data_IF_037891569796
#
_entry.id   IF_037891569796
#
_cell.length_a   1.000
_cell.length_b   1.000
_cell.length_c   1.000
_cell.angle_alpha   90.00
_cell.angle_beta   90.00
_cell.angle_gamma   90.00
#
_symmetry.space_group_name_H-M   'P 1'
#
loop_
_entity.id
_entity.type
_entity.pdbx_description
1 polymer ?
#
# COMPACT_ATOMS: atom_id res chain seq x y z
N UNK A 1 25.93 8.48 3.97
CA UNK A 1 25.19 8.03 2.77
C UNK A 1 24.94 9.34 2.13
N UNK A 2 25.50 10.33 0.80
CA UNK A 2 24.89 11.24 0.14
C UNK A 2 23.98 10.62 -0.59
N UNK A 3 22.81 10.73 -0.75
CA UNK A 3 21.78 10.55 -1.74
C UNK A 3 22.24 11.53 -3.31
N UNK A 4 22.72 11.55 -4.05
CA UNK A 4 23.07 12.28 -5.14
C UNK A 4 21.49 11.44 -5.74
N UNK A 5 20.40 11.73 -5.98
CA UNK A 5 19.74 12.19 -6.74
C UNK A 5 20.37 12.81 -7.95
N UNK A 6 20.15 11.70 -9.26
CA UNK A 6 20.90 11.85 -10.66
C UNK A 6 20.17 13.10 -10.66
N UNK A 7 20.92 14.75 -11.37
CA UNK A 7 20.11 14.98 -11.74
C UNK A 7 19.35 14.88 -13.48
N UNK A 8 19.90 13.89 -14.16
CA UNK A 8 19.35 13.31 -15.42
C UNK A 8 17.89 12.65 -15.16
N UNK A 9 17.56 12.41 -14.05
CA UNK A 9 15.73 11.78 -14.06
C UNK A 9 14.68 13.30 -13.90
N UNK A 10 15.73 14.63 -13.40
CA UNK A 10 14.26 15.63 -13.21
C UNK A 10 14.01 15.96 -14.84
N UNK A 11 15.03 16.13 -15.55
CA UNK A 11 14.92 16.34 -16.86
C UNK A 11 14.16 15.57 -18.13
N UNK A 12 13.87 14.03 -17.65
CA UNK A 12 13.09 12.93 -18.58
C UNK A 12 11.52 12.89 -18.02
N UNK A 13 11.39 13.69 -16.72
CA UNK A 13 10.00 14.09 -16.13
C UNK A 13 9.15 14.39 -17.28
N UNK A 14 8.04 13.75 -18.15
CA UNK A 14 7.09 14.31 -18.65
C UNK A 14 6.41 15.47 -17.36
N UNK A 15 5.10 16.26 -18.56
CA UNK A 15 4.41 17.31 -18.32
C UNK A 15 3.63 16.67 -16.95
N UNK A 16 3.29 15.30 -17.13
CA UNK A 16 1.87 14.50 -16.90
C UNK A 16 2.62 13.77 -15.79
N UNK A 17 3.97 13.94 -15.15
CA UNK A 17 4.50 13.54 -13.90
C UNK A 17 4.08 14.61 -13.11
N UNK A 18 4.65 15.90 -13.66
CA UNK A 18 4.47 16.95 -12.57
C UNK A 18 2.98 17.29 -12.20
N UNK A 19 2.13 17.00 -12.90
CA UNK A 19 0.68 17.01 -12.75
C UNK A 19 0.35 16.56 -11.70
N UNK A 20 0.31 15.16 -11.45
CA UNK A 20 0.59 14.42 -10.25
C UNK A 20 0.99 14.50 -8.73
N UNK A 21 2.15 14.97 -9.63
CA UNK A 21 2.93 15.01 -8.21
C UNK A 21 1.98 16.89 -7.70
N UNK A 22 1.93 17.52 -8.28
CA UNK A 22 1.26 18.60 -7.42
C UNK A 22 -0.12 18.49 -7.32
N UNK A 23 -1.20 17.45 -7.79
CA UNK A 23 -2.40 17.15 -7.20
C UNK A 23 -2.49 16.54 -5.78
N UNK A 24 -1.38 15.83 -5.73
CA UNK A 24 -1.09 15.01 -4.73
C UNK A 24 -0.37 16.27 -3.47
N UNK A 25 0.47 16.85 -3.65
CA UNK A 25 0.73 18.07 -3.01
C UNK A 25 -0.46 19.05 -2.60
N UNK A 26 -1.06 18.89 -3.27
CA UNK A 26 -2.34 19.75 -3.22
C UNK A 26 -3.32 19.03 -2.48
N UNK A 27 -3.49 17.69 -2.42
CA UNK A 27 -4.32 17.16 -1.62
C UNK A 27 -3.68 16.73 -0.39
N UNK A 28 -2.78 16.67 0.06
CA UNK A 28 -1.57 16.78 1.54
C UNK A 28 -1.69 18.29 2.08
N UNK A 29 -1.87 19.22 1.19
CA UNK A 29 -1.69 20.90 1.82
C UNK A 29 -3.22 20.98 2.43
N UNK A 30 -4.26 20.17 1.49
CA UNK A 30 -5.23 20.81 1.57
C UNK A 30 -6.25 19.69 2.99
N UNK A 31 -5.72 18.79 3.13
CA UNK A 31 -5.73 18.12 4.15
C UNK A 31 -5.16 18.34 5.56
N UNK A 32 -3.81 18.82 5.01
CA UNK A 32 -3.24 19.65 6.49
C UNK A 32 -4.09 20.77 6.98
N UNK A 33 -4.59 21.35 6.08
CA UNK A 33 -5.30 22.83 6.30
C UNK A 33 -6.57 22.79 6.76
N UNK A 34 -7.29 21.59 6.70
CA UNK A 34 -8.62 20.91 6.95
C UNK A 34 -8.33 20.84 8.42
N UNK A 35 -7.71 19.53 8.84
CA UNK A 35 -6.85 19.35 10.18
C UNK A 35 -6.61 20.57 10.93
N UNK A 36 -5.87 21.51 10.57
CA UNK A 36 -5.26 22.84 11.21
C UNK A 36 -6.65 23.19 11.70
N UNK A 37 -7.68 23.50 10.80
CA UNK A 37 -8.56 24.66 11.16
C UNK A 37 -10.00 23.70 12.40
N UNK A 38 -9.71 22.47 12.25
CA UNK A 38 -10.59 20.94 12.80
C UNK A 38 -9.90 21.39 14.17
N UNK A 39 -8.93 21.25 14.08
CA UNK A 39 -7.88 21.45 15.65
C UNK A 39 -7.69 19.53 15.72
N UNK A 40 -6.92 19.88 16.93
CA UNK A 40 -5.80 18.56 17.18
C UNK A 40 -6.30 17.39 17.57
N UNK A 41 -7.70 17.36 18.34
CA UNK A 41 -8.11 16.02 18.97
C UNK A 41 -9.22 15.61 17.86
N UNK A 42 -10.05 16.20 17.47
CA UNK A 42 -10.90 15.93 16.70
C UNK A 42 -10.00 15.24 15.29
N UNK A 43 -8.71 15.62 14.72
CA UNK A 43 -7.86 14.84 13.80
C UNK A 43 -7.32 13.32 14.08
N UNK A 44 -7.00 13.96 15.52
CA UNK A 44 -6.20 12.86 16.25
C UNK A 44 -6.95 12.23 16.20
N UNK A 45 -8.21 12.00 16.60
CA UNK A 45 -9.62 11.09 16.37
C UNK A 45 -10.18 10.57 15.29
N UNK A 46 -9.87 11.00 14.29
CA UNK A 46 -10.01 11.05 12.74
C UNK A 46 -9.01 10.27 12.61
N UNK A 47 -7.64 10.72 12.52
CA UNK A 47 -6.58 9.78 12.59
C UNK A 47 -6.59 8.62 13.17
N UNK A 48 -6.17 8.60 14.24
CA UNK A 48 -6.76 7.26 15.05
C UNK A 48 -7.43 6.31 14.51
N UNK A 49 -8.81 6.62 14.38
CA UNK A 49 -9.71 5.91 13.67
C UNK A 49 -9.80 5.42 12.15
N UNK A 50 -8.57 5.78 11.51
CA UNK A 50 -8.48 5.23 10.26
C UNK A 50 -7.14 4.41 10.41
N UNK A 51 -6.38 4.45 11.19
CA UNK A 51 -5.19 3.93 11.07
C UNK A 51 -5.65 2.72 11.73
N UNK A 52 -6.64 2.72 12.99
CA UNK A 52 -6.89 1.39 13.86
C UNK A 52 -7.88 0.57 12.67
N UNK A 53 -8.54 1.37 11.75
CA UNK A 53 -9.79 0.36 10.94
C UNK A 53 -9.00 -0.05 10.01
N UNK A 54 -7.70 0.53 9.45
CA UNK A 54 -6.82 0.03 8.00
C UNK A 54 -5.90 -1.26 8.85
N UNK A 55 -5.49 -1.18 10.21
CA UNK A 55 -4.57 -2.83 10.65
C UNK A 55 -5.70 -3.49 11.21
N UNK A 56 -6.74 -3.12 11.54
CA UNK A 56 -7.76 -4.19 11.78
C UNK A 56 -8.73 -4.78 10.80
N UNK A 57 -9.16 -4.20 9.39
CA UNK A 57 -9.13 -4.63 8.44
C UNK A 57 -8.41 -5.88 7.65
N UNK A 58 -7.16 -5.37 7.98
CA UNK A 58 -5.95 -6.30 7.16
C UNK A 58 -5.81 -7.39 7.99
N UNK A 59 -5.86 -7.71 9.27
CA UNK A 59 -5.60 -8.21 10.33
C UNK A 59 -6.86 -9.76 10.16
N UNK A 60 -8.08 -9.15 9.85
CA UNK A 60 -9.54 -9.28 9.87
C UNK A 60 -9.51 -10.09 8.81
N UNK A 61 -8.96 -9.45 7.47
CA UNK A 61 -9.18 -9.88 6.10
C UNK A 61 -8.04 -11.04 6.47
N UNK A 62 -7.00 -11.09 6.78
CA UNK A 62 -6.29 -12.05 6.55
C UNK A 62 -6.30 -13.49 7.79
N UNK A 63 -7.21 -12.64 8.61
CA UNK A 63 -7.74 -14.11 9.17
C UNK A 63 -9.12 -14.64 8.50
N UNK A 64 -10.29 -14.19 8.06
CA UNK A 64 -11.03 -14.24 7.28
C UNK A 64 -10.06 -15.41 6.23
N UNK A 65 -9.62 -14.63 5.31
CA UNK A 65 -8.96 -15.85 4.29
C UNK A 65 -8.21 -16.99 4.80
N UNK A 66 -7.53 -17.19 6.02
CA UNK A 66 -6.49 -18.31 6.05
C UNK A 66 -7.81 -18.86 6.59
N UNK A 67 -9.06 -18.72 7.48
CA UNK A 67 -9.95 -20.02 7.81
C UNK A 67 -10.95 -20.29 6.57
N UNK A 68 -11.32 -19.67 5.53
CA UNK A 68 -12.34 -19.81 4.42
C UNK A 68 -11.33 -20.61 3.51
N UNK A 69 -9.74 -21.01 3.57
CA UNK A 69 -8.73 -21.37 2.19
C UNK A 69 -9.17 -20.47 1.06
N UNK A 70 -8.97 -19.25 1.81
CA UNK A 70 -8.91 -18.06 0.17
C UNK A 70 -9.85 -17.90 -0.49
N UNK A 71 -10.81 -17.89 0.70
CA UNK A 71 -12.60 -17.79 0.49
C UNK A 71 -12.54 -18.14 -0.70
N UNK A 72 -12.43 -19.81 -0.59
CA UNK A 72 -12.96 -20.84 -1.60
C UNK A 72 -12.71 -21.11 -2.72
N UNK A 73 -11.16 -20.95 -2.86
CA UNK A 73 -10.08 -21.09 -3.90
C UNK A 73 -10.47 -19.54 -4.53
N UNK A 74 -10.89 -18.74 -4.34
CA UNK A 74 -10.41 -17.34 -4.89
C UNK A 74 -9.25 -16.34 -4.92
N UNK A 75 -8.26 -16.97 -4.25
CA UNK A 75 -7.05 -16.40 -3.94
C UNK A 75 -6.02 -17.49 -5.57
N UNK A 76 -6.46 -19.11 -5.42
CA UNK A 76 -5.67 -19.32 -6.30
C UNK A 76 -6.66 -19.23 -7.87
N UNK A 77 -7.42 -19.27 -8.19
CA UNK A 77 -8.28 -18.57 -9.43
C UNK A 77 -8.00 -17.18 -9.59
N UNK A 78 -7.64 -16.07 -9.24
CA UNK A 78 -6.93 -14.76 -9.39
C UNK A 78 -5.56 -15.16 -9.89
N UNK A 79 -4.87 -15.83 -8.51
CA UNK A 79 -3.74 -16.27 -9.28
C UNK A 79 -3.10 -17.05 -10.28
N UNK A 80 -3.76 -17.71 -10.68
CA UNK A 80 -3.55 -18.41 -11.83
C UNK A 80 -4.38 -17.58 -13.20
N UNK A 81 -5.19 -16.88 -13.32
CA UNK A 81 -5.67 -15.92 -14.03
C UNK A 81 -4.13 -14.62 -14.42
N UNK A 82 -4.01 -14.56 -13.17
CA UNK A 82 -2.27 -13.65 -13.23
C UNK A 82 -1.15 -14.09 -14.13
N UNK A 83 -0.84 -15.48 -13.51
CA UNK A 83 0.17 -16.20 -13.93
C UNK A 83 0.04 -16.84 -15.31
N UNK A 84 -1.53 -16.67 -15.87
CA UNK A 84 -1.38 -16.99 -17.43
C UNK A 84 -1.52 -15.42 -18.15
N UNK A 85 -1.21 -14.68 -17.33
CA UNK A 85 -1.40 -13.52 -17.98
C UNK A 85 0.08 -13.12 -18.39
N UNK A 86 1.02 -13.56 -17.30
CA UNK A 86 2.30 -13.20 -16.94
C UNK A 86 3.36 -13.91 -17.98
N UNK A 87 2.76 -14.98 -17.91
CA UNK A 87 3.94 -16.52 -18.88
C UNK A 87 3.74 -15.51 -20.68
N UNK A 88 3.55 -14.51 -20.99
CA UNK A 88 3.05 -13.92 -22.02
C UNK A 88 4.36 -13.07 -21.82
N UNK A 89 5.07 -12.45 -20.66
CA UNK A 89 6.31 -11.63 -20.43
C UNK A 89 8.08 -12.37 -20.59
N UNK A 90 8.25 -11.63 -21.32
CA UNK A 90 9.52 -12.85 -22.02
C UNK A 90 10.14 -13.20 -20.80
N UNK A 91 10.88 -14.21 -20.74
CA UNK A 91 11.48 -15.02 -19.47
C UNK A 91 10.78 -14.90 -18.08
N UNK A 92 9.38 -14.73 -18.30
CA UNK A 92 8.82 -15.15 -17.35
C UNK A 92 7.95 -17.05 -17.19
N UNK A 93 8.19 -17.65 -18.30
CA UNK A 93 8.33 -18.95 -18.30
C UNK A 93 9.31 -19.91 -17.48
N UNK A 94 10.03 -19.20 -17.23
CA UNK A 94 11.40 -19.73 -16.66
C UNK A 94 11.09 -20.70 -15.75
N UNK A 95 11.68 -21.51 -14.99
CA UNK A 95 11.55 -22.63 -13.73
C UNK A 95 12.36 -21.61 -12.71
N UNK A 96 12.31 -21.11 -11.97
CA UNK A 96 13.04 -20.96 -11.25
C UNK A 96 13.36 -22.38 -9.64
N UNK A 97 14.75 -22.26 -8.91
CA UNK A 97 14.87 -22.50 -8.05
C UNK A 97 14.85 -22.09 -6.74
N UNK A 98 15.11 -22.63 -5.37
CA UNK A 98 15.43 -21.81 -4.35
C UNK A 98 16.17 -20.87 -4.10
N UNK A 99 17.43 -21.11 -4.42
CA UNK A 99 18.58 -20.95 -4.70
C UNK A 99 18.86 -19.11 -5.55
N UNK A 100 17.70 -19.49 -6.95
CA UNK A 100 17.95 -18.38 -7.74
C UNK A 100 17.06 -17.45 -7.90
N UNK A 101 15.74 -18.06 -7.10
CA UNK A 101 14.89 -16.98 -7.31
C UNK A 101 14.48 -15.32 -6.58
N UNK A 102 15.64 -14.74 -5.86
CA UNK A 102 16.11 -14.34 -5.50
C UNK A 102 16.44 -13.05 -7.12
N UNK A 103 17.56 -13.89 -7.92
CA UNK A 103 18.08 -13.20 -8.36
C UNK A 103 16.93 -12.91 -9.99
N UNK A 104 16.78 -13.94 -9.90
CA UNK A 104 15.36 -14.27 -11.73
C UNK A 104 14.63 -13.04 -11.21
N UNK A 105 14.08 -13.32 -9.84
CA UNK A 105 12.82 -12.09 -9.70
C UNK A 105 13.78 -10.67 -9.81
N UNK A 106 14.55 -10.19 -9.27
CA UNK A 106 15.10 -9.30 -9.45
C UNK A 106 15.65 -8.81 -11.31
N UNK A 107 16.23 -9.53 -11.42
CA UNK A 107 16.67 -9.66 -13.12
C UNK A 107 14.99 -8.57 -14.12
N UNK A 108 13.88 -9.36 -13.82
CA UNK A 108 12.73 -9.11 -14.21
C UNK A 108 11.90 -8.10 -13.86
N UNK A 109 12.49 -7.33 -13.34
CA UNK A 109 11.39 -5.94 -12.43
C UNK A 109 10.67 -6.44 -11.96
N UNK A 110 10.37 -7.59 -10.98
CA UNK A 110 9.32 -7.90 -10.57
C UNK A 110 9.28 -6.65 -9.10
N UNK A 111 8.39 -6.12 -8.36
CA UNK A 111 8.38 -5.46 -7.72
C UNK A 111 9.09 -5.93 -6.19
N UNK A 112 9.57 -4.98 -5.79
CA UNK A 112 10.67 -5.80 -4.24
C UNK A 112 9.67 -6.66 -3.20
N UNK A 113 8.53 -6.42 -3.05
CA UNK A 113 7.82 -6.99 -1.96
C UNK A 113 7.11 -8.59 -2.60
N UNK A 114 7.02 -8.57 -3.99
CA UNK A 114 6.61 -9.61 -4.33
C UNK A 114 8.20 -10.30 -4.36
N UNK A 115 8.95 -10.54 -4.77
CA UNK A 115 10.82 -10.63 -4.43
C UNK A 115 10.67 -11.57 -3.27
N UNK A 116 10.44 -10.23 -2.05
CA UNK A 116 10.73 -10.90 -0.54
C UNK A 116 9.78 -12.03 -0.35
N UNK A 117 8.23 -11.72 -0.89
CA UNK A 117 7.40 -12.64 -0.42
C UNK A 117 7.61 -14.15 -1.28
N UNK A 118 8.60 -14.05 -2.46
CA UNK A 118 8.94 -15.28 -3.24
C UNK A 118 9.71 -16.08 -2.52
N UNK A 119 11.14 -15.67 -2.47
CA UNK A 119 12.11 -16.00 -1.31
C UNK A 119 11.51 -16.40 0.13
N UNK A 120 10.72 -15.97 0.75
CA UNK A 120 10.32 -16.28 1.78
C UNK A 120 9.54 -17.44 1.57
N UNK A 121 8.69 -17.42 0.60
CA UNK A 121 7.88 -18.50 0.46
C UNK A 121 8.85 -20.14 0.01
N UNK A 122 9.83 -19.78 -0.58
CA UNK A 122 10.65 -21.17 -0.73
C UNK A 122 11.12 -21.61 0.14
N UNK A 123 11.50 -20.18 1.30
CA UNK A 123 11.97 -21.06 2.25
C UNK A 123 11.40 -22.12 3.27
N UNK A 124 9.89 -21.51 3.51
CA UNK A 124 9.14 -22.16 3.80
C UNK A 124 8.40 -23.19 3.19
N UNK A 125 8.99 -23.56 1.59
CA UNK A 125 8.76 -24.55 1.25
C UNK A 125 7.14 -25.10 0.29
N UNK A 126 6.60 -23.38 0.69
CA UNK A 126 5.53 -23.16 -0.15
C UNK A 126 5.40 -23.22 -1.62
N UNK A 127 6.61 -23.30 -2.42
CA UNK A 127 6.78 -23.63 -3.93
C UNK A 127 7.24 -24.94 -4.11
N UNK A 128 6.27 -25.35 -4.86
CA UNK A 128 6.95 -27.04 -5.47
C UNK A 128 7.75 -26.28 -6.96
N UNK A 129 8.66 -27.57 -6.74
CA UNK A 129 9.42 -27.38 -7.88
C UNK A 129 9.07 -27.77 -9.39
N UNK A 130 9.70 -26.94 -10.51
CA UNK A 130 9.12 -27.10 -11.79
C UNK A 130 8.36 -25.32 -11.52
N UNK A 131 8.24 -24.81 -10.45
CA UNK A 131 7.20 -23.51 -10.43
C UNK A 131 7.92 -22.47 -11.65
N UNK A 132 7.05 -21.95 -12.46
CA UNK A 132 7.59 -21.12 -13.42
C UNK A 132 7.96 -19.47 -12.84
N UNK A 133 8.22 -18.45 -13.39
CA UNK A 133 8.24 -17.18 -12.76
C UNK A 133 6.98 -16.50 -12.37
N UNK A 134 6.00 -17.15 -13.90
CA UNK A 134 4.45 -16.27 -14.18
C UNK A 134 3.78 -17.10 -13.01
N UNK A 135 4.22 -18.35 -12.74
CA UNK A 135 3.14 -18.97 -11.42
C UNK A 135 3.44 -18.46 -9.83
N UNK A 136 4.44 -18.30 -9.95
CA UNK A 136 5.50 -17.57 -8.54
C UNK A 136 4.46 -16.24 -8.40
N UNK A 137 5.04 -15.36 -9.33
CA UNK A 137 4.63 -13.89 -9.15
C UNK A 137 2.90 -13.74 -9.11
N UNK A 138 2.40 -14.49 -10.30
CA UNK A 138 0.56 -14.94 -10.50
C UNK A 138 0.01 -14.73 -9.14
N UNK A 139 0.46 -16.14 -8.28
CA UNK A 139 0.08 -16.87 -6.94
C UNK A 139 0.16 -15.83 -5.85
N UNK A 140 1.71 -14.82 -5.65
CA UNK A 140 1.80 -13.70 -4.76
C UNK A 140 0.53 -12.45 -5.26
N UNK A 141 0.96 -12.11 -6.94
CA UNK A 141 -0.30 -11.14 -6.79
C UNK A 141 -1.40 -11.13 -6.53
N UNK A 142 -1.93 -12.42 -6.76
CA UNK A 142 -3.23 -13.03 -6.73
C UNK A 142 -3.78 -12.87 -5.38
N UNK A 143 -3.08 -13.24 -4.67
CA UNK A 143 -2.87 -13.52 -3.11
C UNK A 143 -3.22 -11.87 -2.51
N UNK A 144 -1.72 -11.37 -2.62
CA UNK A 144 -2.03 -10.08 -2.24
C UNK A 144 -3.57 -9.06 -2.78
N UNK A 145 -3.53 -9.00 -4.09
CA UNK A 145 -5.27 -8.60 -4.70
C UNK A 145 -6.15 -8.84 -4.04
N UNK A 146 -6.28 -10.24 -3.77
CA UNK A 146 -7.50 -10.78 -2.80
C UNK A 146 -7.38 -9.73 -1.25
N UNK A 147 -6.69 -10.74 -0.89
CA UNK A 147 -6.49 -8.94 0.71
C UNK A 147 -6.57 -8.02 0.58
N UNK A 148 -6.27 -7.45 -0.32
CA UNK A 148 -6.11 -5.51 -0.83
C UNK A 148 -7.51 -5.56 -0.79
N UNK A 149 -8.48 -6.30 -1.37
CA UNK A 149 -9.88 -5.87 -1.91
C UNK A 149 -10.94 -6.54 -0.75
N UNK A 150 -10.34 -7.48 0.11
CA UNK A 150 -11.03 -7.55 1.77
C UNK A 150 -11.19 -6.80 2.54
N UNK A 151 -9.45 -6.53 2.44
CA UNK A 151 -9.26 -4.94 3.29
C UNK A 151 -10.08 -3.76 3.01
N UNK A 152 -9.88 -3.40 2.07
CA UNK A 152 -10.94 -2.38 1.49
C UNK A 152 -12.42 -2.35 1.85
N UNK A 153 -13.33 -3.66 1.85
CA UNK A 153 -14.36 -3.57 1.85
C UNK A 153 -14.65 -3.74 3.38
N UNK A 154 -13.80 -4.72 4.16
CA UNK A 154 -13.46 -3.97 5.96
C UNK A 154 -12.91 -2.52 6.16
N UNK A 155 -11.87 -2.32 5.70
CA UNK A 155 -11.89 -0.41 6.33
C UNK A 155 -13.19 0.17 5.88
N UNK A 156 -13.81 0.37 5.25
CA UNK A 156 -15.32 0.88 5.23
C UNK A 156 -16.22 0.46 5.79
N UNK A 157 -16.23 -0.79 5.97
CA UNK A 157 -17.36 -1.06 7.06
C UNK A 157 -16.74 -0.54 8.60
N UNK A 158 -15.34 -0.84 9.09
CA UNK A 158 -14.44 -0.71 10.36
C UNK A 158 -15.07 1.43 10.74
N UNK A 159 -14.60 1.93 9.45
CA UNK A 159 -14.99 3.33 9.25
C UNK A 159 -16.21 3.84 9.46
N UNK A 160 -17.25 3.05 9.16
CA UNK A 160 -18.55 3.22 8.88
C UNK A 160 -18.70 3.19 10.55
N UNK A 161 -18.57 1.96 10.94
CA UNK A 161 -19.00 1.67 12.75
C UNK A 161 -18.71 2.42 13.26
N UNK A 162 -17.24 3.04 13.54
CA UNK A 162 -16.17 4.21 14.37
C UNK A 162 -17.16 5.76 13.98
N UNK A 163 -17.85 5.61 12.96
CA UNK A 163 -18.26 7.12 12.49
C UNK A 163 -19.56 6.88 13.33
N UNK A 164 -20.42 5.86 13.54
CA UNK A 164 -21.46 5.46 13.87
C UNK A 164 -21.34 5.87 15.70
N UNK A 165 -19.83 5.27 15.88
CA UNK A 165 -19.58 5.21 17.54
C UNK A 165 -19.31 6.72 17.71
N UNK A 166 -18.29 7.31 16.88
CA UNK A 166 -18.13 8.98 16.90
C UNK A 166 -19.71 9.46 17.41
N UNK A 167 -21.01 9.34 16.68
CA UNK A 167 -22.10 10.16 17.02
C UNK A 167 -22.24 10.30 18.08
N UNK A 168 -22.52 9.06 18.81
CA UNK A 168 -22.24 8.56 19.86
C UNK A 168 -22.18 9.33 20.70
N UNK A 169 -20.28 8.98 20.65
CA UNK A 169 -19.31 10.01 21.68
C UNK A 169 -19.35 11.24 21.87
N UNK A 170 -19.92 12.12 20.53
CA UNK A 170 -20.10 13.78 20.16
C UNK A 170 -20.10 14.58 21.61
N UNK A 171 -21.15 14.18 22.38
CA UNK A 171 -21.54 14.67 23.77
C UNK A 171 -20.04 14.60 24.78
N UNK A 172 -19.56 14.02 24.77
CA UNK A 172 -18.46 14.13 25.41
C UNK A 172 -17.38 14.41 25.39
N UNK A 173 -16.62 15.10 23.46
CA UNK A 173 -15.46 15.48 23.04
C UNK A 173 -15.80 16.66 22.92
N UNK A 174 -17.28 17.15 22.96
CA UNK A 174 -17.19 18.84 22.96
C UNK A 174 -17.00 19.64 24.40
N UNK A 175 -16.42 18.66 25.75
CA UNK A 175 -16.27 19.43 26.71
C UNK A 175 -14.77 19.80 26.47
N UNK A 176 -13.67 18.84 25.63
CA UNK A 176 -12.54 19.46 25.86
C UNK A 176 -11.79 20.31 24.98
N UNK A 177 -12.16 21.09 25.69
CA UNK A 177 -11.32 22.50 25.14
C UNK A 177 -10.41 22.81 25.31
N UNK A 178 -9.33 22.49 24.15
CA UNK A 178 -8.17 23.03 24.35
C UNK A 178 -7.32 24.30 23.84
N UNK A 179 -6.27 24.77 24.22
CA UNK A 179 -5.65 26.24 24.22
C UNK A 179 -5.87 26.49 22.35
N UNK A 180 -6.47 27.24 21.59
CA UNK A 180 -6.39 27.29 20.10
C UNK A 180 -5.14 27.63 19.35
N UNK A 181 -4.55 28.18 19.92
CA UNK A 181 -2.92 28.35 18.78
C UNK A 181 -2.13 26.82 18.68
N UNK A 182 -1.93 25.80 20.05
CA UNK A 182 -1.02 25.43 19.83
C UNK A 182 -2.00 24.04 19.34
N UNK A 183 -3.49 24.19 19.56
CA UNK A 183 -4.45 22.90 18.93
C UNK A 183 -3.96 23.11 17.23
N UNK A 184 -4.28 24.00 16.50
CA UNK A 184 -3.73 24.41 15.51
C UNK A 184 -2.55 23.85 15.16
N UNK A 185 -1.42 24.13 15.42
CA UNK A 185 -0.55 23.64 15.17
C UNK A 185 -0.26 22.07 15.36
N UNK A 186 -0.86 21.27 15.97
CA UNK A 186 -0.46 20.22 16.12
C UNK A 186 -1.50 19.33 15.64
N UNK A 187 -2.71 19.93 15.26
CA UNK A 187 -3.62 19.75 14.29
C UNK A 187 -3.01 19.44 12.74
N UNK A 188 -2.36 20.60 12.59
CA UNK A 188 -1.20 20.74 10.73
C UNK A 188 -0.47 19.61 11.17
N UNK A 189 0.56 18.97 12.07
CA UNK A 189 0.87 17.27 12.07
C UNK A 189 0.33 16.63 12.14
N UNK A 190 -0.83 16.53 12.73
CA UNK A 190 -1.24 15.22 12.68
C UNK A 190 -2.48 15.33 11.09
N UNK A 191 -2.50 16.15 10.34
CA UNK A 191 -3.13 16.34 9.35
C UNK A 191 -2.49 15.74 8.06
N UNK A 192 -0.82 16.38 7.90
CA UNK A 192 0.31 16.11 7.36
C UNK A 192 0.33 13.98 7.38
N UNK A 193 0.48 13.86 8.68
CA UNK A 193 0.82 12.84 9.08
C UNK A 193 0.04 11.52 8.21
N UNK A 194 -1.39 11.70 8.42
CA UNK A 194 -2.77 11.62 7.95
C UNK A 194 -2.41 11.31 6.29
N UNK A 195 -2.26 12.70 5.69
CA UNK A 195 -2.17 12.90 3.84
C UNK A 195 -1.47 11.98 3.73
N UNK A 196 0.12 11.60 4.33
CA UNK A 196 1.02 10.89 3.68
C UNK A 196 1.05 9.70 3.94
N UNK A 197 -0.41 9.23 4.79
CA UNK A 197 -0.46 8.04 5.36
C UNK A 197 -1.45 6.99 4.03
N UNK A 198 -1.89 8.29 3.80
CA UNK A 198 -3.49 8.27 2.69
C UNK A 198 -2.81 7.59 1.78
N UNK A 199 -1.83 8.45 0.66
CA UNK A 199 -1.41 8.49 -0.17
C UNK A 199 -0.09 7.40 0.10
N UNK A 200 0.08 6.79 1.14
CA UNK A 200 1.30 6.04 0.88
C UNK A 200 0.24 4.23 0.78
N UNK A 201 -0.95 4.33 1.37
CA UNK A 201 -2.18 3.63 1.49
C UNK A 201 -2.54 3.17 -0.36
N UNK A 202 -2.81 4.14 -0.53
CA UNK A 202 -3.13 4.42 -2.07
C UNK A 202 -1.78 3.33 -3.36
N UNK A 203 -0.41 4.03 -2.80
CA UNK A 203 0.72 3.56 -3.80
C UNK A 203 0.56 2.41 -3.61
N UNK A 204 0.24 1.98 -1.89
CA UNK A 204 0.45 0.44 -1.50
C UNK A 204 -0.32 -0.20 -2.29
N UNK A 205 -1.44 0.46 -3.19
CA UNK A 205 -2.47 -1.03 -3.99
C UNK A 205 -1.88 -1.03 -5.59
N UNK A 206 -1.15 0.24 -6.04
CA UNK A 206 -0.71 0.16 -7.03
C UNK A 206 1.07 -0.75 -6.97
N UNK A 207 1.68 -0.61 -6.10
CA UNK A 207 2.66 -1.67 -5.98
C UNK A 207 2.54 -3.01 -6.16
N UNK A 208 1.46 -3.24 -5.66
CA UNK A 208 0.94 -5.10 -5.39
C UNK A 208 0.38 -5.26 -6.84
N UNK A 209 0.17 -4.33 -7.80
CA UNK A 209 -0.37 -4.45 -9.38
C UNK A 209 0.89 -4.60 -9.98
N UNK A 210 1.81 -5.77 -10.78
CA UNK A 210 2.89 -5.70 -11.74
C UNK A 210 2.89 -4.83 -12.65
N UNK A 211 2.14 -3.90 -13.16
CA UNK A 211 2.04 -3.75 -14.39
C UNK A 211 3.07 -2.54 -14.69
N UNK A 212 3.85 -2.97 -15.55
CA UNK A 212 5.01 -2.31 -15.84
C UNK A 212 4.91 -0.62 -16.28
N UNK A 213 3.80 -0.28 -17.34
CA UNK A 213 3.59 1.40 -17.54
C UNK A 213 2.96 1.71 -16.13
N UNK A 214 2.73 1.05 -15.04
CA UNK A 214 2.65 2.31 -13.88
C UNK A 214 3.51 1.96 -12.73
N UNK A 215 4.36 1.40 -12.87
CA UNK A 215 5.36 1.55 -12.01
C UNK A 215 6.62 2.39 -12.54
N UNK A 216 6.83 2.26 -13.68
CA UNK A 216 7.72 3.25 -14.43
C UNK A 216 7.10 5.05 -14.65
N UNK A 217 5.88 4.92 -14.76
CA UNK A 217 5.57 6.50 -14.60
C UNK A 217 5.47 6.73 -12.59
N UNK A 218 5.09 5.79 -12.10
CA UNK A 218 5.29 6.24 -10.79
C UNK A 218 6.86 6.56 -10.04
N UNK A 219 7.52 5.71 -11.12
CA UNK A 219 8.95 6.21 -10.65
C UNK A 219 9.74 7.38 -11.18
N UNK A 220 9.02 7.68 -12.25
CA UNK A 220 9.28 8.94 -12.98
C UNK A 220 8.96 10.25 -12.37
N UNK A 221 8.22 10.45 -11.23
CA UNK A 221 7.57 11.24 -10.58
C UNK A 221 8.73 11.93 -9.63
N UNK A 222 8.68 12.62 -9.11
CA UNK A 222 9.71 13.26 -8.27
C UNK A 222 9.19 12.60 -6.60
N UNK A 223 8.26 13.93 -6.44
CA UNK A 223 7.60 13.20 -4.97
C UNK A 223 7.07 12.07 -5.01
N UNK A 224 6.40 11.61 -5.53
CA UNK A 224 5.13 10.24 -6.19
C UNK A 224 6.39 9.22 -5.83
N UNK A 225 7.64 9.42 -6.59
CA UNK A 225 8.84 8.58 -6.52
C UNK A 225 9.53 8.01 -6.24
N UNK A 226 9.62 9.20 -4.58
CA UNK A 226 10.82 8.94 -3.27
C UNK A 226 9.36 8.44 -2.39
N UNK A 227 8.01 8.67 -2.26
CA UNK A 227 7.01 8.25 -1.43
C UNK A 227 6.88 6.82 -2.41
N UNK A 228 6.58 6.22 -3.52
CA UNK A 228 6.24 5.06 -3.89
C UNK A 228 7.72 3.82 -3.57
N UNK A 229 9.28 4.78 -3.69
CA UNK A 229 10.13 3.93 -3.31
C UNK A 229 10.24 3.83 -1.21
N UNK A 230 9.75 4.58 -1.04
CA UNK A 230 10.34 4.20 0.65
C UNK A 230 8.74 4.74 1.34
N UNK A 231 7.86 4.21 1.07
CA UNK A 231 5.99 3.64 1.22
C UNK A 231 5.83 2.68 2.19
N UNK A 232 5.65 3.89 3.68
CA UNK A 232 5.55 3.00 5.11
C UNK A 232 4.63 2.52 5.67
N UNK A 233 3.26 1.99 4.58
CA UNK A 233 2.04 0.93 4.07
C UNK A 233 2.53 -0.15 3.70
N UNK A 234 3.88 -0.04 2.85
CA UNK A 234 4.77 -1.66 2.23
C UNK A 234 5.56 -2.61 3.19
N UNK A 235 6.27 -1.08 3.54
CA UNK A 235 6.86 -1.81 5.22
C UNK A 235 6.35 -2.36 5.88
N UNK A 236 5.09 -1.75 6.41
CA UNK A 236 4.10 -2.15 7.63
C UNK A 236 3.71 -3.69 7.23
N UNK A 237 3.22 -3.55 5.67
CA UNK A 237 2.43 -4.84 5.25
C UNK A 237 3.19 -6.13 5.25
N UNK A 238 4.50 -5.51 4.51
CA UNK A 238 5.77 -6.88 4.53
C UNK A 238 5.96 -7.21 5.88
N UNK A 239 5.65 -6.41 7.26
CA UNK A 239 5.74 -7.36 8.39
C UNK A 239 4.86 -8.08 9.02
N UNK A 240 3.35 -7.95 8.32
CA UNK A 240 2.37 -8.32 8.79
C UNK A 240 1.90 -9.83 7.92
N UNK A 241 2.85 -9.83 6.83
CA UNK A 241 2.45 -11.00 5.32
C UNK A 241 3.88 -12.33 5.62
#
# INVERSE_FOLDING_TARGET
MSVCVPINGLLAATWSNYIVDIVIILFIVGLTIICAKRGFIECLFDFASTFISFFAAILVAKFLLTITGGLFGLESWVGSSFGKAFIKIDGFDLVISADGAKTALAEKNVAGVIVNLGVRWFAKGKVADGTTIAQLVGNITGKLCVLLIFSIILFFAAKLALLLAKTVLNGIIERIKILDATNTAVGAIVGLTQAVFIVGAVLAVFMVIPIPAIDNFLSDCVFMGWLYEYNPVIAILGLLI
#
